data_IF_969872217142
#
_entry.id   IF_969872217142
#
_cell.length_a   1.000
_cell.length_b   1.000
_cell.length_c   1.000
_cell.angle_alpha   90.00
_cell.angle_beta   90.00
_cell.angle_gamma   90.00
#
_symmetry.space_group_name_H-M   'P 1'
#
loop_
_entity.id
_entity.type
_entity.pdbx_description
1 polymer ?
#
# COMPACT_ATOMS: atom_id res chain seq x y z
N UNK A 1 -5.59 5.38 -7.39
CA UNK A 1 -5.91 3.50 -7.70
C UNK A 1 -6.84 3.59 -6.18
N UNK A 2 -7.13 2.48 -6.20
CA UNK A 2 -7.99 2.06 -5.21
C UNK A 2 -8.38 -0.09 -5.20
N UNK A 3 -7.90 -0.49 -3.85
CA UNK A 3 -7.86 -1.56 -3.24
C UNK A 3 -6.24 -2.58 -4.95
N UNK A 4 -5.29 -1.92 -5.51
CA UNK A 4 -4.97 -2.00 -6.46
C UNK A 4 -3.47 -2.65 -6.29
N UNK A 5 -2.58 -2.32 -6.70
CA UNK A 5 -1.03 -3.30 -6.24
C UNK A 5 -0.79 -2.14 -5.69
N UNK A 6 -0.71 -1.59 -4.83
CA UNK A 6 -0.16 -0.63 -3.78
C UNK A 6 -0.65 -1.17 -2.37
N UNK A 7 -1.94 -1.38 -2.58
CA UNK A 7 -2.56 -1.55 -1.01
C UNK A 7 -2.67 -3.05 -0.78
N UNK A 8 -2.38 -4.21 -1.60
CA UNK A 8 -2.41 -5.33 -2.07
C UNK A 8 -1.03 -5.95 -1.56
N UNK A 9 -0.06 -5.62 -2.14
CA UNK A 9 1.16 -5.15 -1.43
C UNK A 9 1.56 -5.41 -0.31
N UNK A 10 0.90 -4.00 0.53
CA UNK A 10 1.01 -3.84 1.89
C UNK A 10 0.47 -5.42 2.91
N UNK A 11 -0.59 -5.49 2.02
CA UNK A 11 -1.92 -6.25 3.30
C UNK A 11 -0.58 -7.78 3.02
N UNK A 12 -0.27 -8.16 2.01
CA UNK A 12 0.55 -9.37 1.64
C UNK A 12 2.00 -9.24 2.46
N UNK A 13 2.42 -8.28 2.74
CA UNK A 13 3.84 -7.81 3.66
C UNK A 13 3.14 -8.22 5.49
N UNK A 14 2.47 -7.29 5.75
CA UNK A 14 1.61 -7.52 7.01
C UNK A 14 0.59 -8.45 7.66
N UNK A 15 -0.73 -8.52 6.89
CA UNK A 15 -1.25 -9.86 7.30
C UNK A 15 -2.07 -10.51 5.99
N UNK A 16 -1.36 -10.98 5.52
CA UNK A 16 -1.99 -12.10 4.09
C UNK A 16 -3.35 -12.64 4.58
N UNK A 17 -3.26 -13.06 5.62
CA UNK A 17 -4.97 -13.53 6.02
C UNK A 17 -5.86 -12.82 5.65
N UNK A 18 -6.24 -11.50 5.72
CA UNK A 18 -6.82 -10.43 5.40
C UNK A 18 -7.38 -10.41 4.30
N UNK A 19 -6.15 -11.46 2.77
CA UNK A 19 -6.95 -11.29 1.63
C UNK A 19 -7.46 -12.48 0.75
N UNK A 20 -8.32 -12.25 -0.14
CA UNK A 20 -8.58 -13.96 -0.61
C UNK A 20 -8.07 -13.76 -2.07
N UNK A 21 -6.89 -14.29 -1.95
CA UNK A 21 -5.73 -14.61 -2.32
C UNK A 21 -5.85 -15.30 -3.97
N UNK A 22 -7.23 -15.81 -3.67
CA UNK A 22 -7.74 -16.83 -4.83
C UNK A 22 -8.62 -15.56 -5.91
N UNK A 23 -8.93 -14.26 -5.26
CA UNK A 23 -9.61 -13.41 -5.89
C UNK A 23 -8.87 -12.48 -6.53
N UNK A 24 -7.91 -12.49 -6.70
CA UNK A 24 -6.94 -11.31 -7.05
C UNK A 24 -6.98 -11.10 -8.96
N UNK A 25 -7.91 -10.51 -8.87
CA UNK A 25 -8.52 -10.32 -9.95
C UNK A 25 -8.29 -8.73 -11.12
N UNK A 26 -8.27 -8.58 -12.18
CA UNK A 26 -7.60 -7.38 -12.72
C UNK A 26 -9.21 -6.48 -12.33
N UNK A 27 -9.05 -5.44 -11.68
CA UNK A 27 -10.73 -4.10 -11.32
C UNK A 27 -11.43 -3.82 -12.31
N UNK A 28 -12.70 -3.97 -12.56
CA UNK A 28 -13.30 -3.16 -13.37
C UNK A 28 -13.92 -2.05 -12.99
N UNK A 29 -13.43 -1.21 -11.88
CA UNK A 29 -13.54 0.32 -11.88
C UNK A 29 -14.38 0.07 -10.75
N UNK A 30 -15.00 1.70 -10.32
CA UNK A 30 -15.78 1.99 -8.86
C UNK A 30 -17.45 1.32 -9.27
N UNK A 31 -18.02 1.44 -10.83
CA UNK A 31 -19.21 0.71 -11.03
C UNK A 31 -19.41 -0.79 -11.01
N UNK A 32 -17.77 -1.52 -11.12
CA UNK A 32 -17.99 -3.20 -10.84
C UNK A 32 -17.22 -3.36 -9.63
N UNK A 33 -16.47 -4.78 -9.51
CA UNK A 33 -15.78 -5.07 -8.38
C UNK A 33 -15.22 -3.89 -7.31
N UNK A 34 -15.50 -3.04 -7.82
CA UNK A 34 -14.82 -1.51 -6.78
C UNK A 34 -13.12 -1.51 -6.86
N UNK A 35 -12.66 -2.38 -7.56
CA UNK A 35 -11.28 -1.88 -7.92
C UNK A 35 -10.34 -1.25 -9.13
N UNK A 36 -9.47 -0.46 -8.65
CA UNK A 36 -8.97 0.34 -9.90
C UNK A 36 -7.64 -0.27 -9.97
N UNK A 37 -7.37 -1.03 -10.27
CA UNK A 37 -5.62 -1.41 -10.13
C UNK A 37 -5.90 -2.95 -10.82
N UNK A 38 -4.73 -3.61 -10.50
CA UNK A 38 -4.98 -5.21 -10.69
C UNK A 38 -4.02 -5.74 -9.60
N UNK A 39 -4.57 -6.17 -8.88
CA UNK A 39 -3.99 -6.42 -7.29
C UNK A 39 -3.43 -8.12 -7.28
N UNK A 40 -3.48 -8.74 -8.59
CA UNK A 40 -2.58 -9.76 -8.38
C UNK A 40 -1.18 -10.02 -9.08
N UNK A 41 -1.05 -8.30 -9.24
CA UNK A 41 0.50 -8.19 -9.54
C UNK A 41 1.33 -7.74 -8.04
N UNK A 42 0.89 -7.92 -7.13
CA UNK A 42 1.58 -7.45 -6.12
C UNK A 42 1.87 -8.63 -5.56
N UNK A 43 3.13 -8.66 -4.77
CA UNK A 43 3.97 -9.15 -4.08
C UNK A 43 4.07 -8.62 -2.52
N UNK A 44 5.06 -9.88 -1.53
CA UNK A 44 5.06 -9.32 0.12
C UNK A 44 6.41 -8.45 -0.02
N UNK A 45 7.53 -8.58 -1.06
CA UNK A 45 8.47 -8.11 -0.99
C UNK A 45 7.95 -6.45 -2.02
N UNK A 46 7.38 -6.36 -2.54
CA UNK A 46 6.83 -5.32 -2.89
C UNK A 46 6.29 -4.06 -1.61
N UNK A 47 5.70 -4.71 -1.04
CA UNK A 47 4.76 -4.67 0.27
C UNK A 47 5.67 -3.96 1.22
N UNK A 48 6.65 -5.05 1.73
CA UNK A 48 7.67 -4.98 2.46
C UNK A 48 8.58 -3.01 1.79
N UNK A 49 9.35 -3.16 0.85
CA UNK A 49 9.95 -2.40 -0.18
C UNK A 49 8.91 -0.90 0.04
N UNK A 50 8.04 -0.78 -0.65
CA UNK A 50 6.74 0.41 -0.22
C UNK A 50 6.70 0.61 0.81
N UNK A 51 6.46 -0.05 2.61
CA UNK A 51 6.69 0.50 3.48
C UNK A 51 7.57 0.92 4.28
N UNK A 52 8.62 0.38 3.54
CA UNK A 52 9.59 1.43 4.44
C UNK A 52 9.98 2.25 3.41
N UNK A 53 10.04 2.83 2.47
CA UNK A 53 10.04 3.91 1.84
C UNK A 53 8.79 5.23 2.30
N UNK A 54 7.92 4.76 2.81
CA UNK A 54 6.93 5.59 2.97
C UNK A 54 7.20 5.82 4.88
N UNK A 55 7.89 5.04 5.54
CA UNK A 55 7.80 5.21 6.74
C UNK A 55 9.05 6.19 6.94
N UNK A 56 10.06 6.20 6.24
CA UNK A 56 11.45 6.73 5.63
C UNK A 56 11.10 8.05 5.58
N UNK A 57 9.87 8.10 4.72
CA UNK A 57 9.76 9.67 4.27
C UNK A 57 8.44 10.25 5.00
N UNK A 58 8.05 9.48 5.87
CA UNK A 58 7.07 10.40 7.24
C UNK A 58 8.08 10.59 8.26
N UNK A 59 8.78 10.02 9.06
CA UNK A 59 10.06 10.05 9.38
C UNK A 59 10.71 11.47 9.41
N UNK A 60 11.05 11.32 7.92
CA UNK A 60 11.69 12.33 8.13
C UNK A 60 10.98 13.70 7.93
N UNK A 61 9.87 13.65 7.46
CA UNK A 61 8.59 15.22 7.11
C UNK A 61 8.56 15.19 8.76
N UNK A 62 8.02 14.54 9.96
CA UNK A 62 7.95 14.77 11.37
C UNK A 62 9.00 15.33 11.70
N UNK A 63 10.25 14.58 11.72
CA UNK A 63 12.02 15.49 12.07
C UNK A 63 11.96 16.80 11.26
N UNK A 64 11.87 17.10 10.49
CA UNK A 64 11.90 18.62 9.60
C UNK A 64 10.57 19.76 10.02
N UNK A 65 9.67 18.92 10.58
CA UNK A 65 8.61 20.07 11.07
C UNK A 65 8.65 19.87 12.59
N UNK A 66 9.01 19.05 13.46
CA UNK A 66 9.80 19.80 14.95
C UNK A 66 10.86 20.08 15.09
N UNK A 67 11.56 20.51 14.39
CA UNK A 67 12.99 21.35 13.85
C UNK A 67 12.79 22.47 13.62
N UNK A 68 12.16 23.11 12.65
CA UNK A 68 11.39 24.12 12.24
C UNK A 68 9.92 24.66 13.35
N UNK A 69 9.53 24.07 13.95
CA UNK A 69 8.68 24.44 15.19
C UNK A 69 9.02 25.11 16.70
N UNK A 70 10.88 24.77 16.64
CA UNK A 70 11.41 25.16 17.49
C UNK A 70 11.96 26.38 17.47
N UNK A 71 11.93 27.62 18.58
CA UNK A 71 11.97 29.09 18.76
C UNK A 71 13.73 29.30 18.94
#
# INVERSE_FOLDING_TARGET
SHAGMHDTASFLFLDPSQLRLDQMERGTGPNGNGVVGHPGRSTAAFGEQILEMQIDAAVRQIQRLRTSSRP
#
